data_IF_454074631861
#
_entry.id   IF_454074631861
#
_cell.length_a   1.000
_cell.length_b   1.000
_cell.length_c   1.000
_cell.angle_alpha   90.00
_cell.angle_beta   90.00
_cell.angle_gamma   90.00
#
_symmetry.space_group_name_H-M   'P 1'
#
loop_
_entity.id
_entity.type
_entity.pdbx_description
1 polymer ?
#
# COMPACT_ATOMS: atom_id res chain seq x y z
N UNK A 1 -44.17 -11.59 0.63
CA UNK A 1 -42.89 -11.52 -0.05
C UNK A 1 -42.36 -10.54 0.06
N UNK A 2 -42.58 -9.57 -0.29
CA UNK A 2 -42.02 -8.58 -0.04
C UNK A 2 -41.47 -7.87 1.12
N UNK A 3 -41.99 -8.08 2.29
CA UNK A 3 -40.96 -7.80 3.82
C UNK A 3 -40.54 -9.37 4.00
N UNK A 4 -40.16 -10.10 3.18
CA UNK A 4 -38.51 -11.15 3.38
C UNK A 4 -37.50 -10.80 2.12
N UNK A 5 -38.15 -10.17 1.13
CA UNK A 5 -36.69 -9.45 0.42
C UNK A 5 -36.01 -8.33 1.05
N UNK A 6 -37.18 -7.55 1.91
CA UNK A 6 -36.45 -6.94 2.73
C UNK A 6 -35.58 -6.98 3.77
N UNK A 7 -35.89 -7.96 4.52
CA UNK A 7 -34.92 -8.49 5.44
C UNK A 7 -33.91 -9.50 4.84
N UNK A 8 -33.65 -9.67 4.00
CA UNK A 8 -32.48 -10.10 3.24
C UNK A 8 -31.22 -8.95 3.05
N UNK A 9 -32.45 -8.10 2.24
CA UNK A 9 -31.25 -6.75 2.09
C UNK A 9 -30.73 -6.13 2.96
N UNK A 10 -31.35 -5.82 4.03
CA UNK A 10 -31.12 -5.43 5.34
C UNK A 10 -29.79 -6.08 5.85
N UNK A 11 -29.89 -7.57 6.31
CA UNK A 11 -28.72 -8.53 6.56
C UNK A 11 -27.59 -8.56 5.83
N UNK A 12 -27.78 -8.27 4.05
CA UNK A 12 -27.02 -7.99 3.32
C UNK A 12 -26.14 -6.98 3.55
N UNK A 13 -26.74 -5.51 3.92
CA UNK A 13 -25.81 -4.42 4.15
C UNK A 13 -25.33 -4.41 5.41
N UNK A 14 -25.75 -5.62 6.76
CA UNK A 14 -25.16 -5.34 7.68
C UNK A 14 -23.97 -6.42 7.76
N UNK A 15 -23.94 -7.54 6.82
CA UNK A 15 -22.64 -8.22 6.71
C UNK A 15 -21.48 -7.29 6.35
N UNK A 16 -22.24 -6.39 5.17
CA UNK A 16 -20.79 -5.57 3.98
C UNK A 16 -20.53 -4.48 5.29
N UNK A 17 -21.51 -3.95 5.91
CA UNK A 17 -20.98 -2.75 7.13
C UNK A 17 -19.66 -3.28 7.86
N UNK A 18 -20.53 -4.78 8.25
CA UNK A 18 -18.96 -5.41 9.57
C UNK A 18 -18.00 -6.04 8.71
N UNK A 19 -17.87 -6.16 7.69
CA UNK A 19 -16.76 -6.86 6.95
C UNK A 19 -15.93 -5.43 6.46
N UNK A 20 -16.56 -4.53 6.34
CA UNK A 20 -15.88 -2.75 5.98
C UNK A 20 -15.26 -2.26 7.38
N UNK A 21 -15.36 -2.77 8.28
CA UNK A 21 -15.15 -2.41 9.46
C UNK A 21 -14.08 -2.96 10.09
N UNK A 22 -14.49 -4.34 9.70
CA UNK A 22 -13.10 -5.72 9.54
C UNK A 22 -12.02 -5.09 9.19
N UNK A 23 -11.65 -5.24 7.52
CA UNK A 23 -11.10 -4.88 7.19
C UNK A 23 -10.12 -3.08 7.44
N UNK A 24 -10.87 -1.88 8.15
CA UNK A 24 -10.03 -1.01 8.94
C UNK A 24 -9.56 -1.18 10.15
N UNK A 25 -9.98 -2.66 10.39
CA UNK A 25 -9.22 -2.59 12.21
C UNK A 25 -7.80 -3.12 11.54
N UNK A 26 -6.86 -2.91 12.80
CA UNK A 26 -5.32 -3.61 12.50
C UNK A 26 -5.48 -5.03 12.94
N UNK A 27 -4.76 -6.07 12.02
CA UNK A 27 -5.36 -7.24 12.14
C UNK A 27 -3.94 -7.79 13.34
N UNK A 28 -3.78 -7.20 14.46
CA UNK A 28 -2.82 -7.32 15.39
C UNK A 28 -3.64 -7.12 16.86
N UNK A 29 -4.00 -5.83 16.91
CA UNK A 29 -5.00 -5.19 18.34
C UNK A 29 -6.42 -5.09 18.28
N UNK A 30 -6.98 -5.65 16.76
CA UNK A 30 -8.22 -5.15 16.54
C UNK A 30 -8.96 -3.69 16.70
N UNK A 31 -7.69 -2.72 16.91
CA UNK A 31 -8.32 -1.21 16.78
C UNK A 31 -8.50 -0.68 15.75
N UNK A 32 -9.43 0.40 15.11
CA UNK A 32 -9.62 1.70 14.35
C UNK A 32 -8.57 2.40 14.37
N UNK A 33 -6.70 2.18 14.23
CA UNK A 33 -6.33 2.75 14.27
C UNK A 33 -5.32 3.16 12.91
N UNK A 34 -4.39 4.68 12.58
CA UNK A 34 -4.21 4.29 10.87
C UNK A 34 -2.94 3.39 11.11
N UNK A 35 -3.20 3.03 10.28
CA UNK A 35 -2.10 1.74 9.56
C UNK A 35 -0.88 1.98 8.65
N UNK A 36 0.24 1.54 8.67
CA UNK A 36 1.03 1.11 7.96
C UNK A 36 1.02 -0.03 6.90
N UNK A 37 2.10 0.17 5.81
CA UNK A 37 1.97 -0.86 4.63
C UNK A 37 3.73 -0.85 4.80
N UNK A 38 3.93 -2.74 5.10
CA UNK A 38 5.29 -2.59 5.13
C UNK A 38 5.77 -3.07 3.33
N UNK A 39 7.10 -2.74 2.73
CA UNK A 39 7.61 -2.25 1.60
C UNK A 39 7.75 -3.51 1.00
N UNK A 40 7.78 -4.68 1.36
CA UNK A 40 8.53 -5.66 0.78
C UNK A 40 7.46 -6.77 0.79
N UNK A 41 6.35 -6.35 1.46
CA UNK A 41 5.31 -7.53 1.90
C UNK A 41 3.73 -7.70 1.65
N UNK A 42 3.76 -5.73 1.60
CA UNK A 42 2.70 -5.35 1.58
C UNK A 42 1.72 -5.89 2.72
N UNK A 43 1.69 -6.08 3.76
CA UNK A 43 1.08 -6.41 5.02
C UNK A 43 0.62 -5.00 6.09
N UNK A 44 -0.48 -4.86 6.03
CA UNK A 44 -0.65 -3.68 6.96
C UNK A 44 -1.19 -4.22 8.50
N UNK A 45 -0.61 -3.13 8.93
CA UNK A 45 -0.71 -3.05 10.42
C UNK A 45 -0.74 -1.59 11.15
N UNK A 46 -1.42 -1.64 12.66
CA UNK A 46 -0.80 -0.08 13.15
C UNK A 46 0.39 0.42 13.29
N UNK A 47 0.89 1.28 13.41
CA UNK A 47 2.36 2.20 13.73
C UNK A 47 2.54 1.16 15.40
N UNK A 48 1.56 0.93 16.10
CA UNK A 48 2.12 0.99 17.99
C UNK A 48 2.87 -0.59 17.87
N UNK A 49 1.66 -1.53 17.08
CA UNK A 49 1.71 -3.49 17.04
C UNK A 49 3.19 -2.85 16.11
N UNK A 50 3.33 -2.82 15.24
CA UNK A 50 4.72 -2.86 14.18
C UNK A 50 5.96 -2.54 15.50
N UNK A 51 5.43 -1.14 15.92
CA UNK A 51 7.21 -1.10 17.08
C UNK A 51 7.12 -1.95 17.83
N UNK A 52 5.93 -2.59 18.40
CA UNK A 52 6.10 -3.41 19.67
C UNK A 52 6.51 -4.67 18.78
N UNK A 53 5.80 -4.96 17.77
CA UNK A 53 6.70 -6.36 17.21
C UNK A 53 8.08 -6.30 16.95
N UNK A 54 8.75 -5.22 15.98
CA UNK A 54 9.59 -4.60 15.77
C UNK A 54 10.50 -5.12 16.54
N UNK A 55 10.42 -4.49 17.78
CA UNK A 55 11.63 -4.57 19.39
C UNK A 55 12.05 -6.39 19.48
N UNK A 56 11.35 -7.14 18.96
CA UNK A 56 10.66 -8.88 19.15
C UNK A 56 11.81 -9.29 18.38
N UNK A 57 11.26 -9.12 16.88
CA UNK A 57 11.52 -9.91 15.71
C UNK A 57 11.27 -8.74 14.85
N UNK A 58 12.43 -9.17 13.81
CA UNK A 58 13.20 -8.43 12.40
C UNK A 58 12.09 -8.86 11.02
N UNK A 59 10.84 -9.38 11.69
CA UNK A 59 10.12 -10.24 10.30
C UNK A 59 9.08 -9.38 10.65
N UNK A 60 7.92 -9.58 9.06
CA UNK A 60 6.66 -9.43 9.17
C UNK A 60 5.80 -10.12 9.85
N UNK A 61 4.91 -10.02 10.99
CA UNK A 61 4.51 -10.94 11.65
C UNK A 61 2.99 -11.85 11.17
N UNK A 62 2.48 -11.20 9.93
CA UNK A 62 2.17 -12.12 9.13
C UNK A 62 2.46 -12.88 8.14
N UNK A 63 3.73 -13.06 7.62
CA UNK A 63 4.26 -13.69 6.43
C UNK A 63 5.61 -13.90 6.62
N UNK A 64 6.29 -13.40 7.94
CA UNK A 64 7.85 -13.72 8.10
C UNK A 64 8.82 -13.24 7.18
N UNK A 65 8.59 -12.49 6.05
CA UNK A 65 9.38 -11.64 5.71
C UNK A 65 10.25 -10.75 5.78
N UNK A 66 11.31 -10.62 5.69
CA UNK A 66 12.54 -9.82 6.72
C UNK A 66 12.23 -8.31 6.27
N UNK A 67 12.59 -8.09 7.68
CA UNK A 67 12.60 -6.74 7.91
C UNK A 67 13.81 -6.12 7.98
N UNK A 68 14.97 -6.73 8.15
CA UNK A 68 16.19 -6.36 8.85
C UNK A 68 16.92 -4.88 7.76
N UNK A 69 16.50 -4.81 6.91
CA UNK A 69 16.53 -3.26 5.68
C UNK A 69 15.83 -2.21 5.86
N UNK A 70 14.56 -2.31 6.71
CA UNK A 70 13.13 -1.70 6.64
C UNK A 70 13.45 -0.74 7.74
N UNK A 71 13.58 0.31 7.68
CA UNK A 71 13.60 1.86 8.46
C UNK A 71 12.09 2.60 8.70
N UNK A 72 11.97 3.58 9.46
CA UNK A 72 10.84 4.08 9.47
C UNK A 72 10.49 4.97 8.26
N UNK A 73 11.63 5.52 7.54
CA UNK A 73 11.11 6.51 6.10
C UNK A 73 10.99 5.33 5.27
N UNK A 74 10.85 4.15 5.38
CA UNK A 74 10.49 2.92 4.28
C UNK A 74 8.69 2.26 4.53
N UNK A 75 8.07 3.06 5.31
CA UNK A 75 7.22 2.62 6.18
C UNK A 75 5.54 3.18 4.96
N UNK A 76 4.97 3.04 4.74
CA UNK A 76 4.35 3.86 4.15
C UNK A 76 2.74 3.93 4.90
N UNK A 77 1.98 5.44 5.05
CA UNK A 77 0.95 5.46 5.43
C UNK A 77 -0.08 4.90 4.64
N UNK A 78 -0.95 4.23 5.47
CA UNK A 78 -2.21 3.44 4.51
C UNK A 78 -2.90 4.64 4.95
N UNK A 79 -3.74 6.14 3.73
CA UNK A 79 -4.01 6.76 3.81
C UNK A 79 -5.76 6.48 3.49
N UNK A 80 -6.68 6.55 4.27
CA UNK A 80 -8.48 6.18 3.88
C UNK A 80 -9.03 7.12 3.52
N UNK A 81 -10.44 7.27 3.41
CA UNK A 81 -11.23 8.57 2.41
C UNK A 81 -11.41 9.55 3.68
N UNK A 82 -11.68 9.23 4.69
CA UNK A 82 -11.75 9.81 5.90
C UNK A 82 -10.07 10.75 6.15
N UNK A 83 -9.28 10.11 5.90
CA UNK A 83 -7.70 10.67 5.80
C UNK A 83 -7.73 12.14 5.17
N UNK A 84 -8.50 12.07 3.89
CA UNK A 84 -8.24 12.89 2.71
C UNK A 84 -9.28 13.94 2.45
N UNK A 85 -8.84 15.22 2.64
CA UNK A 85 -9.90 16.72 3.11
C UNK A 85 -10.56 16.57 1.45
N UNK A 86 -9.35 16.95 0.14
CA UNK A 86 -9.74 17.15 -0.92
C UNK A 86 -9.07 16.10 -1.90
N UNK A 87 -9.57 15.31 -1.96
CA UNK A 87 -9.44 13.69 -3.02
C UNK A 87 -8.72 14.46 -4.49
N UNK A 88 -9.78 15.64 -5.08
CA UNK A 88 -9.51 16.17 -6.55
C UNK A 88 -8.17 16.73 -6.07
N UNK A 89 -7.57 17.96 -5.50
CA UNK A 89 -6.49 18.85 -5.22
C UNK A 89 -5.10 17.41 -5.13
N UNK A 90 -5.27 16.41 -4.07
CA UNK A 90 -4.38 15.67 -3.71
C UNK A 90 -4.35 14.67 -5.21
N UNK A 91 -4.96 14.28 -5.83
CA UNK A 91 -4.71 13.84 -7.31
C UNK A 91 -3.95 14.31 -8.34
N UNK A 92 -4.64 15.63 -8.12
CA UNK A 92 -3.95 16.67 -9.44
C UNK A 92 -2.69 16.73 -8.96
N UNK A 93 -2.41 16.64 -7.61
CA UNK A 93 -0.57 17.21 -7.15
C UNK A 93 0.25 15.99 -7.22
N UNK A 94 -0.32 14.79 -7.00
CA UNK A 94 0.26 13.51 -6.75
C UNK A 94 0.98 13.09 -8.35
N UNK A 95 -0.67 13.35 -9.51
CA UNK A 95 0.12 13.31 -11.06
C UNK A 95 1.14 14.57 -11.02
N UNK A 96 0.86 15.62 -10.40
CA UNK A 96 2.04 16.63 -10.86
C UNK A 96 3.56 15.89 -10.86
N UNK A 97 3.73 15.39 -9.63
CA UNK A 97 5.11 15.34 -9.05
C UNK A 97 5.30 13.47 -10.18
N UNK A 98 4.31 12.86 -10.02
CA UNK A 98 4.88 11.76 -10.89
C UNK A 98 5.45 11.92 -12.49
N UNK A 99 4.62 13.02 -12.76
CA UNK A 99 5.29 13.42 -14.17
C UNK A 99 6.44 14.35 -13.88
N UNK A 100 6.60 14.80 -13.01
CA UNK A 100 7.97 15.66 -12.85
C UNK A 100 9.10 14.58 -12.84
N UNK A 101 8.93 13.14 -11.88
CA UNK A 101 9.90 12.17 -11.73
C UNK A 101 10.13 11.24 -12.91
N UNK A 102 9.07 11.20 -13.93
CA UNK A 102 9.32 10.49 -15.25
C UNK A 102 10.34 11.33 -16.03
N UNK A 103 10.06 12.68 -16.26
CA UNK A 103 10.95 13.41 -16.84
C UNK A 103 12.18 13.31 -16.16
N UNK A 104 12.74 13.64 -15.15
CA UNK A 104 14.00 13.31 -14.15
C UNK A 104 14.66 11.98 -14.31
N UNK A 105 13.99 11.14 -15.06
CA UNK A 105 14.39 9.51 -15.17
C UNK A 105 15.77 9.88 -15.91
N UNK A 106 17.18 9.30 -15.58
CA UNK A 106 17.96 9.24 -16.44
C UNK A 106 17.70 8.31 -17.85
N UNK A 107 17.83 8.58 -18.90
CA UNK A 107 17.76 7.83 -19.98
C UNK A 107 18.76 7.23 -20.16
N UNK A 108 18.12 5.26 -20.00
CA UNK A 108 18.67 4.19 -20.07
C UNK A 108 18.42 3.77 -21.59
N UNK A 109 19.58 4.35 -21.99
CA UNK A 109 20.08 3.46 -23.68
C UNK A 109 20.47 2.38 -23.15
N UNK A 110 20.42 1.23 -24.11
CA UNK A 110 20.74 -0.23 -23.82
C UNK A 110 22.42 0.12 -24.74
N UNK A 111 23.07 -0.36 -24.23
CA UNK A 111 24.66 -0.88 -24.86
C UNK A 111 24.67 -1.71 -26.39
N UNK A 112 23.60 -2.16 -26.26
CA UNK A 112 23.44 -3.24 -27.58
C UNK A 112 23.68 -2.63 -28.49
N UNK A 113 23.35 -1.50 -29.00
CA UNK A 113 23.37 -0.12 -30.37
C UNK A 113 24.65 -0.03 -30.91
N UNK A 114 26.05 -0.66 -30.12
CA UNK A 114 27.15 -0.28 -30.65
C UNK A 114 28.28 -1.10 -30.73
N UNK A 115 27.26 -2.46 -30.35
CA UNK A 115 28.01 -3.40 -30.83
C UNK A 115 28.43 -4.47 -32.75
N UNK A 116 26.72 -3.62 -32.77
CA UNK A 116 26.65 -4.01 -34.66
C UNK A 116 26.81 -3.45 -35.71
N UNK A 117 27.81 -2.60 -35.42
CA UNK A 117 28.44 -1.48 -36.36
C UNK A 117 30.03 -2.11 -36.70
N UNK A 118 29.90 -2.50 -35.59
CA UNK A 118 32.22 -3.21 -36.06
C UNK A 118 32.19 -4.46 -35.97
N UNK A 119 30.91 -5.04 -36.92
CA UNK A 119 30.88 -6.44 -37.54
C UNK A 119 31.19 -6.32 -38.92
N UNK A 120 31.70 -5.29 -39.60
CA UNK A 120 30.86 -5.06 -41.09
C UNK A 120 32.27 -4.66 -41.78
N UNK A 121 33.05 -4.40 -40.94
CA UNK A 121 34.51 -3.76 -41.28
C UNK A 121 35.62 -4.82 -41.11
N UNK A 122 35.98 -6.33 -41.53
CA UNK A 122 37.14 -6.95 -41.84
C UNK A 122 36.84 -8.02 -43.07
#
# INVERSE_FOLDING_TARGET
MERYRKRDEEEYRQYTDMDIEREEECGICMEMNSKIVLPNCNHVMCLKCYREWRSRSQSCPFCRDSLKRVNSGDLWVFTDSRDVVDMATLTKENLRRLFMYIEKLPLIVPDSLFDAYDSHLK
#
